data_IF_954996502119
#
_entry.id   IF_954996502119
#
_cell.length_a   1.000
_cell.length_b   1.000
_cell.length_c   1.000
_cell.angle_alpha   90.00
_cell.angle_beta   90.00
_cell.angle_gamma   90.00
#
_symmetry.space_group_name_H-M   'P 1'
#
loop_
_entity.id
_entity.type
_entity.pdbx_description
1 polymer ?
#
# COMPACT_ATOMS: atom_id res chain seq x y z
N UNK A 1 15.85 0.22 6.59
CA UNK A 1 16.37 -1.16 6.44
C UNK A 1 15.13 -2.15 5.63
N UNK A 2 15.10 -1.79 4.61
CA UNK A 2 14.16 -2.80 3.70
C UNK A 2 14.50 -4.21 3.13
N UNK A 3 15.38 -4.91 4.53
CA UNK A 3 15.52 -6.41 4.26
C UNK A 3 14.42 -7.17 4.71
N UNK A 4 13.84 -6.82 5.13
CA UNK A 4 12.53 -7.73 6.09
C UNK A 4 11.17 -7.73 4.56
N UNK A 5 11.16 -6.70 3.70
CA UNK A 5 10.10 -6.66 2.57
C UNK A 5 10.29 -7.03 1.24
N UNK A 6 12.06 -7.99 1.03
CA UNK A 6 12.65 -8.59 -0.24
C UNK A 6 11.80 -10.06 -0.17
N UNK A 7 10.53 -10.12 0.17
CA UNK A 7 10.16 -11.82 0.02
C UNK A 7 10.82 -12.40 -1.42
N UNK A 8 11.37 -11.73 -2.10
CA UNK A 8 11.39 -11.92 -3.89
C UNK A 8 13.09 -11.98 -3.56
N UNK A 9 14.37 -11.26 -2.73
CA UNK A 9 14.90 -11.07 -3.31
C UNK A 9 15.74 -12.20 -3.23
N UNK A 10 15.94 -13.20 -3.04
CA UNK A 10 16.82 -14.50 -3.18
C UNK A 10 16.65 -15.29 -4.73
N UNK A 11 15.20 -14.76 -5.16
CA UNK A 11 14.52 -15.56 -6.21
C UNK A 11 15.67 -15.72 -7.97
N UNK A 12 15.73 -16.46 -7.88
CA UNK A 12 16.99 -16.26 -9.19
C UNK A 12 16.36 -17.06 -10.45
N UNK A 13 16.53 -16.62 -11.42
CA UNK A 13 16.02 -17.62 -13.01
C UNK A 13 16.07 -19.42 -13.12
N UNK A 14 16.61 -19.75 -11.62
CA UNK A 14 16.57 -21.26 -11.71
C UNK A 14 15.08 -21.61 -10.48
N UNK A 15 15.28 -21.02 -9.96
CA UNK A 15 13.69 -20.73 -9.12
C UNK A 15 12.83 -20.53 -9.86
N UNK A 16 12.72 -19.61 -10.63
CA UNK A 16 11.69 -19.02 -11.38
C UNK A 16 11.36 -20.25 -12.54
N UNK A 17 12.07 -21.33 -12.87
CA UNK A 17 12.01 -22.14 -13.67
C UNK A 17 11.39 -23.43 -12.95
N UNK A 18 11.99 -23.51 -12.07
CA UNK A 18 11.71 -24.62 -11.28
C UNK A 18 9.89 -24.72 -10.89
N UNK A 19 9.90 -23.10 -10.69
CA UNK A 19 8.27 -22.88 -10.55
C UNK A 19 7.64 -23.21 -11.40
N UNK A 20 7.91 -22.30 -12.68
CA UNK A 20 6.80 -22.73 -14.15
C UNK A 20 6.76 -24.29 -13.94
N UNK A 21 8.20 -25.30 -14.13
CA UNK A 21 8.13 -26.30 -14.31
C UNK A 21 6.95 -27.09 -13.07
N UNK A 22 6.99 -26.51 -11.79
CA UNK A 22 5.96 -27.24 -11.38
C UNK A 22 4.72 -27.00 -11.48
N UNK A 23 4.42 -25.36 -11.89
CA UNK A 23 2.59 -25.36 -12.47
C UNK A 23 2.95 -26.21 -13.90
N UNK A 24 3.22 -26.19 -15.14
CA UNK A 24 3.36 -27.35 -15.80
C UNK A 24 2.74 -28.76 -15.67
N UNK A 25 3.39 -28.57 -14.58
CA UNK A 25 2.85 -30.68 -13.90
C UNK A 25 1.90 -30.75 -12.75
N UNK A 26 0.94 -29.55 -12.77
CA UNK A 26 -0.63 -29.57 -11.96
C UNK A 26 0.20 -29.65 -10.36
N UNK A 27 1.44 -29.05 -10.00
CA UNK A 27 1.89 -29.57 -8.90
C UNK A 27 1.44 -28.95 -7.61
N UNK A 28 0.43 -27.57 -8.34
CA UNK A 28 -0.08 -26.42 -7.25
C UNK A 28 -1.28 -26.83 -7.72
N UNK A 29 -2.09 -26.59 -5.95
CA UNK A 29 -3.74 -27.07 -6.63
C UNK A 29 -4.12 -25.98 -5.13
N UNK A 30 -4.93 -25.14 -5.45
CA UNK A 30 -5.62 -23.94 -5.13
C UNK A 30 -7.26 -24.53 -4.52
N UNK A 31 -7.49 -24.75 -3.53
CA UNK A 31 -8.98 -25.03 -3.26
C UNK A 31 -9.52 -24.27 -1.81
N UNK A 32 -10.96 -23.95 -2.02
CA UNK A 32 -11.84 -23.19 -0.99
C UNK A 32 -12.11 -23.92 0.20
N UNK A 33 -12.46 -23.21 1.22
CA UNK A 33 -13.31 -23.91 2.13
C UNK A 33 -14.56 -23.52 2.26
N UNK A 34 -15.74 -24.42 2.23
CA UNK A 34 -16.82 -23.62 2.25
C UNK A 34 -17.64 -23.24 3.50
N UNK A 35 -16.76 -23.44 4.64
CA UNK A 35 -17.12 -23.05 5.98
C UNK A 35 -15.38 -22.80 6.25
N UNK A 36 -15.17 -21.30 6.71
CA UNK A 36 -13.92 -21.10 7.33
C UNK A 36 -13.81 -20.88 8.59
N UNK A 37 -12.68 -20.51 9.51
CA UNK A 37 -13.30 -20.33 11.08
C UNK A 37 -12.49 -18.79 11.04
N UNK A 38 -12.38 -18.21 10.17
CA UNK A 38 -11.86 -17.00 10.38
C UNK A 38 -12.24 -16.10 8.85
N UNK A 39 -12.25 -15.46 8.77
CA UNK A 39 -12.81 -14.20 7.18
C UNK A 39 -11.33 -14.14 6.83
N UNK A 40 -10.31 -14.19 7.51
CA UNK A 40 -8.62 -14.50 7.11
C UNK A 40 -8.18 -15.82 7.32
N UNK A 41 -8.13 -16.77 6.68
CA UNK A 41 -7.54 -17.91 6.72
C UNK A 41 -7.29 -18.98 5.51
N UNK A 42 -5.30 -18.75 5.41
CA UNK A 42 -4.66 -19.29 4.66
C UNK A 42 -3.93 -20.39 5.31
N UNK A 43 -4.09 -22.16 4.65
CA UNK A 43 -3.63 -22.94 5.19
C UNK A 43 -2.57 -22.84 3.89
N UNK A 44 -1.03 -23.02 3.40
CA UNK A 44 -0.04 -23.43 2.63
C UNK A 44 0.60 -24.68 3.07
N UNK A 45 0.18 -25.60 2.32
CA UNK A 45 0.53 -27.66 2.00
C UNK A 45 1.58 -27.69 1.62
N UNK A 46 2.75 -28.26 1.83
CA UNK A 46 3.48 -28.74 0.97
C UNK A 46 3.95 -30.39 1.57
N UNK A 47 4.47 -31.55 0.10
CA UNK A 47 4.52 -32.68 0.29
C UNK A 47 6.22 -32.95 -0.61
N UNK A 48 6.43 -34.18 -0.11
CA UNK A 48 7.58 -35.09 -0.84
C UNK A 48 7.63 -36.54 -0.46
N UNK A 49 7.24 -37.10 -1.16
CA UNK A 49 7.06 -38.74 -1.01
C UNK A 49 6.00 -38.68 -0.01
N UNK A 50 6.18 -39.54 0.97
CA UNK A 50 5.32 -39.47 1.85
C UNK A 50 4.84 -38.58 3.33
N UNK A 51 6.29 -37.84 2.75
CA UNK A 51 6.22 -35.99 4.25
C UNK A 51 5.37 -35.35 4.05
N UNK A 52 4.95 -34.63 4.67
CA UNK A 52 3.88 -33.65 4.47
C UNK A 52 4.36 -32.57 5.26
N UNK A 53 4.45 -30.76 5.20
CA UNK A 53 4.24 -30.20 6.04
C UNK A 53 3.35 -28.89 5.48
N UNK A 54 2.48 -28.15 6.89
CA UNK A 54 1.93 -27.24 6.88
C UNK A 54 1.99 -25.59 7.71
N UNK A 55 1.31 -25.06 7.36
CA UNK A 55 1.46 -23.93 8.07
C UNK A 55 0.25 -23.40 7.67
N UNK A 56 -0.64 -22.10 9.06
CA UNK A 56 -1.66 -21.19 8.54
C UNK A 56 -1.59 -20.34 9.10
N UNK A 57 -1.81 -19.21 8.22
CA UNK A 57 -2.14 -17.61 8.84
C UNK A 57 -3.71 -17.46 8.88
N UNK A 58 -3.75 -16.48 10.52
CA UNK A 58 -5.22 -16.52 10.30
C UNK A 58 -5.72 -15.33 11.51
N UNK A 59 -6.42 -14.74 11.42
CA UNK A 59 -6.82 -13.51 11.68
C UNK A 59 -6.01 -12.02 11.52
N UNK A 60 -4.57 -12.29 10.51
CA UNK A 60 -3.54 -10.79 10.57
C UNK A 60 -3.20 -11.52 9.34
N UNK A 61 -2.35 -10.73 8.29
CA UNK A 61 -1.43 -11.17 7.17
C UNK A 61 -0.29 -11.95 7.60
N UNK A 62 0.01 -11.63 9.16
CA UNK A 62 1.95 -12.54 9.35
C UNK A 62 1.43 -13.23 10.21
N UNK A 63 0.15 -13.25 10.29
CA UNK A 63 -0.14 -14.35 12.03
C UNK A 63 -0.04 -15.62 12.03
N UNK A 64 0.53 -16.56 11.90
CA UNK A 64 1.52 -17.57 11.64
C UNK A 64 0.65 -17.95 13.10
N UNK A 65 -0.48 -18.83 13.23
CA UNK A 65 -0.98 -19.81 14.37
C UNK A 65 -0.67 -20.82 14.49
N UNK A 66 -0.77 -22.16 13.32
CA UNK A 66 -0.15 -23.15 13.36
C UNK A 66 0.51 -23.74 12.32
N UNK A 67 1.28 -24.88 12.47
CA UNK A 67 2.53 -24.51 12.11
C UNK A 67 2.70 -26.62 12.08
N UNK A 68 2.63 -27.56 11.50
CA UNK A 68 2.97 -28.79 11.57
C UNK A 68 3.50 -29.68 10.27
N UNK A 69 4.11 -30.83 10.99
CA UNK A 69 4.47 -31.99 9.56
C UNK A 69 4.03 -33.58 10.05
N UNK A 70 3.88 -34.48 8.88
CA UNK A 70 3.37 -35.54 8.83
C UNK A 70 2.42 -35.89 9.96
N UNK A 71 1.04 -35.17 10.13
CA UNK A 71 0.06 -35.08 10.99
C UNK A 71 0.37 -34.86 12.33
N UNK A 72 1.78 -34.26 12.91
CA UNK A 72 1.58 -33.83 13.93
C UNK A 72 1.71 -32.27 13.99
N UNK A 73 0.83 -31.36 15.21
CA UNK A 73 1.12 -30.36 15.10
C UNK A 73 2.51 -29.89 15.80
N UNK A 74 3.24 -29.18 15.30
CA UNK A 74 4.44 -28.44 15.51
C UNK A 74 4.23 -27.13 16.74
N UNK A 75 3.35 -26.43 16.14
CA UNK A 75 3.15 -24.95 16.76
C UNK A 75 1.43 -24.86 16.60
N UNK A 76 0.82 -24.02 17.94
CA UNK A 76 -0.26 -23.93 17.77
C UNK A 76 -0.10 -22.70 18.68
N UNK A 77 -0.79 -21.47 18.19
CA UNK A 77 -1.44 -20.22 19.19
C UNK A 77 -2.51 -20.14 18.88
N UNK A 78 -3.48 -19.61 20.09
CA UNK A 78 -4.88 -19.20 19.82
C UNK A 78 -4.53 -17.78 18.86
N UNK A 79 -5.96 -17.46 18.47
CA UNK A 79 -6.10 -16.56 17.28
C UNK A 79 -6.74 -15.03 18.11
N UNK A 80 -5.73 -14.32 18.64
CA UNK A 80 -6.24 -12.54 19.08
C UNK A 80 -6.63 -12.25 17.80
N UNK A 81 -7.86 -12.35 17.97
CA UNK A 81 -8.56 -10.62 16.92
C UNK A 81 -7.65 -9.33 17.07
N UNK A 82 -6.38 -9.46 16.08
CA UNK A 82 -5.83 -7.81 16.58
C UNK A 82 -6.66 -6.92 15.94
N UNK A 83 -7.72 -6.27 16.97
CA UNK A 83 -8.54 -5.30 16.58
C UNK A 83 -7.87 -4.10 17.13
N UNK A 84 -7.06 -4.06 18.42
CA UNK A 84 -6.44 -3.05 18.57
C UNK A 84 -5.59 -2.01 18.07
N UNK A 85 -5.04 -2.54 16.69
CA UNK A 85 -3.67 -1.53 16.18
C UNK A 85 -4.48 -0.21 14.95
N UNK A 86 -5.57 -0.38 14.66
CA UNK A 86 -5.49 1.13 13.67
C UNK A 86 -6.39 1.82 14.57
N UNK A 87 -7.09 1.61 15.94
CA UNK A 87 -8.43 2.06 16.08
C UNK A 87 -7.18 3.26 17.51
N UNK A 88 -6.62 3.50 17.50
CA UNK A 88 -5.90 4.59 18.85
C UNK A 88 -6.32 6.32 17.68
N UNK A 89 -6.34 6.62 16.32
CA UNK A 89 -6.43 7.70 15.83
C UNK A 89 -7.64 7.91 15.83
N UNK A 90 -8.80 7.55 15.26
CA UNK A 90 -10.02 7.34 15.50
C UNK A 90 -10.84 7.73 16.42
N UNK A 91 -10.06 7.63 17.83
CA UNK A 91 -10.19 8.60 19.23
C UNK A 91 -10.48 9.82 19.11
N UNK A 92 -9.84 10.40 18.45
CA UNK A 92 -9.20 12.03 17.83
C UNK A 92 -10.01 12.30 16.65
N UNK A 93 -10.32 13.50 17.20
CA UNK A 93 -10.83 14.46 15.89
C UNK A 93 -9.85 14.83 14.53
N UNK A 94 -10.66 14.74 13.65
CA UNK A 94 -8.98 15.21 12.31
C UNK A 94 -8.75 16.26 12.54
N UNK A 95 -9.41 17.25 12.74
CA UNK A 95 -9.01 19.25 12.96
C UNK A 95 -7.93 18.61 13.61
N UNK A 96 -7.74 18.06 14.88
CA UNK A 96 -7.18 17.97 16.18
C UNK A 96 -5.49 17.24 15.56
N UNK A 97 -6.10 16.29 15.15
CA UNK A 97 -4.98 15.58 14.36
C UNK A 97 -4.46 16.71 13.07
N UNK A 98 -4.44 17.28 12.43
CA UNK A 98 -4.11 17.69 11.31
C UNK A 98 -3.57 19.40 11.51
N UNK A 99 -4.02 20.01 13.03
CA UNK A 99 -3.55 20.77 13.52
C UNK A 99 -2.57 20.25 14.37
N UNK A 100 -2.09 19.14 14.65
CA UNK A 100 -0.76 18.79 15.47
C UNK A 100 0.25 18.38 14.62
N UNK A 101 -0.08 18.12 13.37
CA UNK A 101 0.83 17.82 11.80
C UNK A 101 1.49 18.98 11.69
N UNK A 102 1.07 19.87 11.76
CA UNK A 102 1.13 21.05 11.36
C UNK A 102 2.31 22.17 11.85
N UNK A 103 2.06 21.89 13.25
CA UNK A 103 2.89 22.04 14.47
C UNK A 103 3.99 21.45 14.68
N UNK A 104 4.40 19.99 14.12
CA UNK A 104 5.64 19.30 14.57
C UNK A 104 6.48 19.84 13.23
N UNK A 105 7.75 20.06 13.70
CA UNK A 105 9.48 19.63 13.35
C UNK A 105 8.87 19.00 11.96
N UNK A 106 10.14 19.27 10.77
CA UNK A 106 10.33 18.69 9.81
C UNK A 106 11.55 17.19 10.47
N UNK A 107 12.30 17.41 11.35
CA UNK A 107 12.97 16.28 12.02
C UNK A 107 12.14 15.29 12.90
N UNK A 108 10.95 15.21 12.77
CA UNK A 108 9.92 14.65 13.64
C UNK A 108 8.96 13.30 11.91
N UNK A 109 9.23 14.55 11.10
CA UNK A 109 8.59 14.43 9.74
C UNK A 109 9.49 13.36 8.23
N UNK A 110 10.71 13.68 8.55
CA UNK A 110 11.75 13.11 7.63
C UNK A 110 11.70 11.96 6.98
N UNK A 111 11.28 10.92 8.52
CA UNK A 111 10.92 9.17 7.51
C UNK A 111 9.93 9.29 6.36
N UNK A 112 8.99 10.34 6.10
CA UNK A 112 8.02 10.04 5.71
C UNK A 112 8.37 10.85 3.93
N UNK A 113 9.14 11.59 3.46
CA UNK A 113 9.91 12.03 2.62
C UNK A 113 10.85 10.71 2.50
N UNK A 114 11.53 9.92 3.36
CA UNK A 114 12.18 8.58 2.78
C UNK A 114 11.47 7.72 2.49
N UNK A 115 10.44 7.78 3.01
CA UNK A 115 9.04 6.28 2.60
C UNK A 115 8.68 7.25 1.24
N UNK A 116 8.78 7.97 0.54
CA UNK A 116 8.18 8.62 -0.57
C UNK A 116 9.69 8.27 -1.81
N UNK A 117 10.50 8.72 -0.81
CA UNK A 117 11.79 8.36 -1.92
C UNK A 117 11.87 6.80 -2.09
N UNK A 118 11.25 5.76 -1.62
CA UNK A 118 11.49 4.72 -1.26
C UNK A 118 10.24 4.13 -2.97
N UNK A 119 9.36 4.78 -2.78
CA UNK A 119 8.25 4.71 -3.95
C UNK A 119 8.24 4.96 -4.88
N UNK A 120 8.79 6.37 -5.10
CA UNK A 120 9.50 6.99 -6.58
C UNK A 120 10.77 6.18 -7.10
N UNK A 121 11.74 5.58 -6.24
CA UNK A 121 12.82 4.73 -6.74
C UNK A 121 11.91 3.41 -7.67
N UNK A 122 10.81 2.79 -6.93
CA UNK A 122 10.20 1.91 -7.43
C UNK A 122 9.48 2.43 -8.63
N UNK A 123 8.93 3.77 -8.56
CA UNK A 123 8.25 4.49 -10.41
C UNK A 123 9.23 3.99 -10.99
N UNK A 124 10.34 4.64 -10.92
CA UNK A 124 11.45 5.60 -11.55
C UNK A 124 11.93 3.72 -12.55
N UNK A 125 12.21 2.58 -11.56
CA UNK A 125 12.13 1.34 -11.89
C UNK A 125 11.01 0.77 -13.43
N UNK A 126 9.61 1.23 -12.76
CA UNK A 126 8.51 0.79 -13.89
C UNK A 126 8.37 2.13 -15.16
N UNK A 127 9.40 2.73 -15.19
CA UNK A 127 9.20 3.27 -16.63
C UNK A 127 10.24 3.46 -17.13
N UNK A 128 11.78 3.21 -16.82
CA UNK A 128 12.43 2.33 -17.54
C UNK A 128 12.71 0.95 -17.66
N UNK A 129 11.80 -0.01 -17.23
CA UNK A 129 11.63 -1.70 -17.23
C UNK A 129 11.31 -1.75 -18.46
N UNK A 130 11.53 -2.56 -19.46
CA UNK A 130 11.31 -2.75 -21.00
C UNK A 130 10.26 -3.95 -20.60
N UNK A 131 10.13 -4.65 -19.77
CA UNK A 131 8.26 -5.42 -19.26
C UNK A 131 7.37 -4.16 -18.96
N UNK A 132 7.69 -3.01 -18.54
CA UNK A 132 6.47 -2.26 -18.06
C UNK A 132 6.21 -1.02 -18.88
N UNK A 133 4.83 -1.03 -19.19
CA UNK A 133 4.33 -0.62 -20.68
C UNK A 133 3.50 0.97 -19.93
N UNK A 134 2.92 0.81 -18.41
CA UNK A 134 1.87 1.76 -18.08
C UNK A 134 3.04 3.09 -17.82
N UNK A 135 4.51 3.44 -17.25
CA UNK A 135 5.54 4.44 -17.28
C UNK A 135 5.65 4.96 -18.89
N UNK A 136 6.07 4.83 -20.00
CA UNK A 136 6.26 4.59 -21.12
C UNK A 136 4.46 5.71 -21.64
N UNK A 137 3.58 4.87 -21.65
CA UNK A 137 2.31 5.10 -22.14
C UNK A 137 1.46 6.30 -21.48
N UNK A 138 2.14 6.89 -20.17
CA UNK A 138 1.94 7.78 -19.57
C UNK A 138 2.69 8.71 -19.35
N UNK A 139 3.86 8.72 -19.43
CA UNK A 139 5.04 9.69 -19.75
C UNK A 139 4.64 11.13 -20.84
N UNK A 140 3.85 10.22 -22.04
CA UNK A 140 3.68 10.82 -23.19
C UNK A 140 3.04 12.30 -22.93
N UNK A 141 1.90 11.78 -22.25
CA UNK A 141 0.92 12.90 -21.49
C UNK A 141 1.02 13.65 -20.96
N UNK A 142 2.23 14.04 -20.35
CA UNK A 142 2.54 14.61 -19.05
C UNK A 142 3.10 16.28 -19.77
N UNK A 143 3.67 16.19 -21.16
CA UNK A 143 5.17 16.88 -20.99
C UNK A 143 4.38 18.46 -21.47
N UNK A 144 3.17 19.23 -21.89
CA UNK A 144 2.54 20.04 -22.02
C UNK A 144 1.22 20.11 -21.44
N UNK A 145 0.80 19.65 -20.28
CA UNK A 145 -0.41 19.49 -19.17
C UNK A 145 -0.02 20.68 -18.49
N UNK A 146 -0.92 21.96 -18.51
CA UNK A 146 -1.38 23.06 -17.67
C UNK A 146 -1.64 22.64 -16.31
N UNK A 147 -1.41 23.40 -15.01
CA UNK A 147 -1.82 23.82 -13.69
C UNK A 147 -3.52 23.41 -13.73
N UNK A 148 -3.98 22.83 -13.23
CA UNK A 148 -3.42 21.55 -12.36
C UNK A 148 -3.37 20.26 -13.21
N UNK A 149 -3.91 20.37 -14.32
CA UNK A 149 -3.75 18.46 -15.17
C UNK A 149 -2.22 18.20 -14.52
N UNK A 150 -1.36 18.92 -14.94
CA UNK A 150 0.11 18.48 -14.90
C UNK A 150 0.40 17.73 -13.19
N UNK A 151 -0.37 18.19 -12.33
CA UNK A 151 -0.18 17.64 -10.82
C UNK A 151 -0.88 16.16 -10.70
N UNK A 152 -2.09 16.15 -11.58
CA UNK A 152 -2.55 15.17 -11.86
C UNK A 152 -2.35 13.62 -13.66
N UNK A 153 -1.55 14.60 -13.91
CA UNK A 153 -0.67 13.56 -14.46
C UNK A 153 0.39 12.91 -13.75
N UNK A 154 1.07 13.94 -13.58
CA UNK A 154 2.01 13.29 -12.46
C UNK A 154 2.12 12.32 -12.12
N UNK A 155 0.99 12.37 -10.84
CA UNK A 155 0.40 11.69 -9.68
C UNK A 155 0.15 10.15 -10.69
N UNK A 156 -0.65 10.01 -11.94
CA UNK A 156 -1.00 8.66 -12.48
C UNK A 156 0.10 8.30 -12.54
N UNK A 157 1.04 8.63 -13.98
CA UNK A 157 2.58 8.25 -14.10
C UNK A 157 3.18 7.68 -13.25
N UNK A 158 3.34 8.40 -11.74
CA UNK A 158 4.37 7.81 -10.85
C UNK A 158 3.39 6.48 -10.07
N UNK A 159 2.21 6.79 -9.70
CA UNK A 159 1.48 5.53 -8.90
C UNK A 159 1.33 4.38 -9.98
N UNK A 160 0.97 4.66 -11.47
CA UNK A 160 1.06 3.12 -12.17
C UNK A 160 1.78 2.66 -12.75
N UNK A 161 3.44 3.08 -12.71
CA UNK A 161 4.37 2.75 -12.72
C UNK A 161 4.83 2.14 -11.63
N UNK A 162 4.75 2.87 -10.22
CA UNK A 162 4.54 1.52 -9.52
C UNK A 162 4.82 0.78 -9.19
N UNK A 163 3.30 0.84 -8.88
CA UNK A 163 2.39 -0.78 -9.29
C UNK A 163 2.25 -1.56 -10.37
N UNK A 164 2.34 -0.95 -11.39
CA UNK A 164 2.81 -1.77 -12.73
C UNK A 164 4.37 -2.72 -12.32
N UNK A 165 5.07 -2.16 -11.87
CA UNK A 165 6.21 -2.46 -11.41
C UNK A 165 6.01 -3.62 -10.57
N UNK A 166 5.60 -3.65 -9.31
CA UNK A 166 5.33 -4.26 -8.10
C UNK A 166 4.36 -5.03 -8.89
N UNK A 167 3.42 -5.40 -9.60
CA UNK A 167 2.31 -6.20 -10.17
C UNK A 167 3.23 -7.33 -11.19
N UNK A 168 4.05 -6.87 -11.65
CA UNK A 168 4.70 -7.86 -12.79
C UNK A 168 6.13 -8.33 -12.26
N UNK A 169 6.19 -8.49 -10.97
CA UNK A 169 7.24 -8.71 -9.74
C UNK A 169 8.79 -8.36 -10.27
N UNK A 170 8.99 -7.08 -10.74
CA UNK A 170 10.13 -6.51 -10.27
C UNK A 170 10.19 -6.23 -9.02
N UNK A 171 11.83 -6.50 -8.61
CA UNK A 171 12.21 -6.41 -7.19
C UNK A 171 12.44 -4.96 -6.68
N UNK A 172 11.61 -4.65 -6.38
CA UNK A 172 11.65 -2.81 -5.95
C UNK A 172 10.84 -3.02 -4.27
N UNK A 173 11.06 -2.41 -3.65
CA UNK A 173 10.84 -2.07 -2.12
C UNK A 173 9.55 -1.00 -2.57
N UNK A 174 8.55 -1.41 -1.84
CA UNK A 174 7.40 -0.41 -1.78
C UNK A 174 7.18 -0.36 -0.25
N UNK A 175 7.11 0.90 0.63
CA UNK A 175 7.14 1.49 1.50
C UNK A 175 5.03 1.28 1.43
N UNK A 176 4.63 0.24 2.52
CA UNK A 176 3.16 0.37 2.43
C UNK A 176 2.88 1.04 3.56
N UNK A 177 1.51 1.27 3.46
CA UNK A 177 0.86 2.11 4.65
C UNK A 177 -0.94 1.14 5.32
N UNK A 178 -0.87 1.26 6.28
CA UNK A 178 -2.10 0.22 6.90
C UNK A 178 -1.95 -1.03 6.56
N UNK A 179 -0.95 -1.57 6.04
CA UNK A 179 -0.85 -3.03 5.77
C UNK A 179 -0.68 -3.06 4.04
N UNK A 180 -0.96 -1.64 2.96
CA UNK A 180 -0.78 -2.34 1.59
C UNK A 180 0.03 -1.74 1.26
N UNK A 181 0.70 -2.03 0.72
CA UNK A 181 1.65 -1.65 -0.43
C UNK A 181 0.94 -0.69 -1.20
N UNK A 182 -0.32 -0.41 -1.59
CA UNK A 182 -0.57 -0.40 -3.13
C UNK A 182 -1.36 1.41 -1.98
N UNK A 183 -1.71 1.23 -1.14
CA UNK A 183 -2.38 2.76 -0.41
C UNK A 183 -0.81 3.27 0.09
N UNK A 184 0.15 2.50 0.21
CA UNK A 184 1.74 3.31 -0.04
C UNK A 184 1.68 3.99 -1.01
N UNK A 185 1.98 3.53 -2.43
CA UNK A 185 1.98 4.00 -3.38
C UNK A 185 0.96 5.33 -3.98
N UNK A 186 0.15 4.89 -3.51
CA UNK A 186 -0.96 6.05 -3.82
C UNK A 186 -0.52 7.44 -2.75
N UNK A 187 -0.79 7.26 -1.95
CA UNK A 187 -0.63 8.17 -0.64
C UNK A 187 1.00 8.68 -0.84
N UNK A 188 2.05 8.23 -0.79
CA UNK A 188 3.43 9.01 -0.98
C UNK A 188 3.67 9.70 -2.49
N UNK A 189 3.24 8.42 -3.40
CA UNK A 189 3.58 9.43 -4.97
C UNK A 189 2.31 10.08 -5.22
N UNK A 190 1.42 10.12 -4.45
CA UNK A 190 0.08 11.30 -4.91
C UNK A 190 0.39 12.72 -4.38
N UNK A 191 0.77 12.65 -2.98
CA UNK A 191 1.65 13.76 -2.40
C UNK A 191 2.41 14.46 -3.13
N UNK A 192 3.71 13.33 -3.45
CA UNK A 192 4.94 13.77 -3.92
C UNK A 192 4.92 14.35 -5.26
N UNK A 193 3.96 14.22 -5.83
CA UNK A 193 3.47 14.13 -7.05
C UNK A 193 3.05 15.85 -7.61
N UNK A 194 2.09 15.76 -6.44
CA UNK A 194 1.82 17.01 -6.16
C UNK A 194 2.04 18.23 -5.84
N UNK A 195 3.38 18.27 -4.82
CA UNK A 195 4.45 18.55 -4.39
C UNK A 195 5.50 19.21 -5.20
N UNK A 196 5.90 18.45 -5.90
CA UNK A 196 6.70 18.62 -7.12
C UNK A 196 5.89 19.68 -7.89
N UNK A 197 5.02 19.47 -8.70
CA UNK A 197 4.48 20.29 -9.41
C UNK A 197 4.28 22.13 -8.98
N UNK A 198 3.69 22.02 -7.85
CA UNK A 198 3.76 23.02 -7.00
C UNK A 198 4.97 23.66 -6.14
N UNK A 199 6.07 22.84 -5.87
CA UNK A 199 6.93 23.45 -5.61
C UNK A 199 7.27 23.63 -4.36
N UNK A 200 6.67 23.12 -3.61
CA UNK A 200 6.45 23.37 -1.85
C UNK A 200 7.69 22.85 -1.32
N UNK A 201 7.78 23.70 0.14
CA UNK A 201 9.16 23.60 0.57
C UNK A 201 9.32 22.04 1.05
N UNK A 202 10.43 21.31 1.78
CA UNK A 202 10.59 20.28 2.06
C UNK A 202 10.04 20.00 3.52
N UNK A 203 9.41 21.03 4.07
CA UNK A 203 8.41 20.92 5.77
C UNK A 203 7.60 20.83 4.88
N UNK A 204 6.88 21.93 4.07
CA UNK A 204 5.35 21.08 3.49
C UNK A 204 5.38 20.05 2.73
N UNK A 205 6.40 19.28 1.98
CA UNK A 205 6.18 18.28 1.67
C UNK A 205 6.17 17.19 3.03
N UNK A 206 6.82 17.29 3.87
CA UNK A 206 6.59 16.17 5.31
C UNK A 206 5.39 16.38 5.73
N UNK A 207 4.51 17.61 5.92
CA UNK A 207 3.62 17.88 6.59
C UNK A 207 2.20 16.88 5.69
N UNK A 208 2.35 17.43 4.43
CA UNK A 208 1.78 17.09 3.70
C UNK A 208 1.28 15.40 3.35
N UNK A 209 2.56 14.63 3.50
CA UNK A 209 2.80 13.52 3.57
C UNK A 209 2.38 12.32 4.93
N UNK A 210 2.60 13.31 6.05
CA UNK A 210 1.91 13.05 7.54
C UNK A 210 0.24 13.29 7.35
N UNK A 211 -0.27 14.65 6.87
CA UNK A 211 -1.55 14.56 6.75
C UNK A 211 -2.17 13.43 5.96
N UNK A 212 -1.79 13.00 4.59
CA UNK A 212 -2.39 12.13 3.57
C UNK A 212 -2.47 11.03 4.55
N UNK A 213 -0.97 10.15 5.05
CA UNK A 213 -0.95 9.32 5.88
C UNK A 213 -1.65 8.79 6.99
N UNK A 214 -2.05 10.15 7.80
CA UNK A 214 -2.83 9.93 8.93
C UNK A 214 -4.56 9.91 8.90
N UNK A 215 -5.03 10.60 7.85
CA UNK A 215 -6.26 10.16 7.18
C UNK A 215 -6.58 8.81 6.74
N UNK A 216 -5.52 8.54 5.82
CA UNK A 216 -5.30 6.99 5.07
C UNK A 216 -5.46 6.37 6.32
N UNK A 217 -4.56 6.44 7.87
CA UNK A 217 -4.97 5.18 8.39
C UNK A 217 -6.41 5.62 9.61
N UNK A 218 -6.89 6.83 9.57
CA UNK A 218 -8.11 6.63 10.33
C UNK A 218 -9.42 6.58 9.72
N UNK A 219 -8.95 6.59 8.03
CA UNK A 219 -10.01 5.93 7.61
C UNK A 219 -10.05 4.40 7.59
N UNK A 220 -8.72 3.89 7.59
CA UNK A 220 -8.59 2.61 7.21
C UNK A 220 -9.01 2.05 8.78
N UNK A 221 -9.00 2.58 9.99
CA UNK A 221 -9.64 2.25 11.72
C UNK A 221 -11.42 2.17 11.16
N UNK A 222 -12.35 2.87 10.56
CA UNK A 222 -13.14 2.59 10.61
C UNK A 222 -13.63 1.26 9.65
N UNK A 223 -12.74 1.52 8.12
CA UNK A 223 -12.52 0.32 6.90
C UNK A 223 -11.84 -0.76 7.18
N UNK A 224 -12.63 -2.00 8.29
CA UNK A 224 -12.27 -2.81 8.67
C UNK A 224 -11.18 -3.50 7.20
N UNK A 225 -10.50 -4.39 8.13
CA UNK A 225 -9.04 -5.25 7.13
C UNK A 225 -9.51 -5.54 5.94
N UNK A 226 -10.67 -6.63 5.76
CA UNK A 226 -11.81 -6.59 4.79
C UNK A 226 -12.58 -5.83 4.09
N UNK A 227 -12.26 -5.35 3.19
CA UNK A 227 -13.31 -4.28 2.76
C UNK A 227 -14.10 -4.77 1.44
N UNK A 228 -15.02 -4.53 1.08
CA UNK A 228 -15.54 -5.15 -0.35
C UNK A 228 -14.97 -3.62 -1.36
N UNK A 229 -14.56 -2.59 -0.70
CA UNK A 229 -14.10 -1.19 -1.68
C UNK A 229 -12.19 -1.26 -1.56
N UNK A 230 -11.23 -1.04 -3.00
CA UNK A 230 -10.47 -0.62 -2.59
C UNK A 230 -9.80 0.09 -1.14
N UNK A 231 -9.00 -0.16 -0.32
CA UNK A 231 -8.78 1.04 0.63
C UNK A 231 -7.90 2.02 -0.21
N UNK A 232 -7.30 1.39 -1.29
CA UNK A 232 -6.22 2.60 -2.25
C UNK A 232 -6.95 3.61 -2.90
N UNK A 233 -8.45 3.55 -3.78
CA UNK A 233 -9.30 4.79 -4.03
C UNK A 233 -9.46 5.35 -2.85
N UNK A 234 -10.28 4.50 -1.88
CA UNK A 234 -11.17 5.53 -1.03
C UNK A 234 -10.11 6.29 0.42
N UNK A 235 -9.73 5.10 0.94
CA UNK A 235 -8.87 5.80 2.12
C UNK A 235 -7.31 6.73 1.52
N UNK A 236 -6.64 5.67 0.97
CA UNK A 236 -5.21 6.94 0.28
C UNK A 236 -5.63 7.87 -0.92
N UNK A 237 -6.62 8.03 -1.17
CA UNK A 237 -6.80 9.32 -2.04
C UNK A 237 -7.72 10.06 -1.41
N UNK A 238 -8.38 9.95 -0.56
CA UNK A 238 -8.66 10.91 0.28
C UNK A 238 -7.71 11.77 1.50
N UNK A 239 -7.05 10.81 1.56
CA UNK A 239 -5.76 11.77 2.51
C UNK A 239 -4.66 12.43 1.26
N UNK A 240 -4.67 11.79 0.09
CA UNK A 240 -3.93 13.25 -1.23
C UNK A 240 -4.82 14.05 -1.16
N UNK A 241 -6.26 14.00 -1.43
CA UNK A 241 -7.10 15.31 -1.32
C UNK A 241 -6.84 16.06 -0.11
N UNK A 242 -6.80 15.80 1.05
CA UNK A 242 -6.54 16.54 1.78
C UNK A 242 -5.30 17.62 1.62
N UNK A 243 -4.14 16.51 1.89
CA UNK A 243 -2.86 16.69 1.08
C UNK A 243 -2.56 18.01 0.35
N UNK A 244 -3.23 17.84 -0.80
CA UNK A 244 -2.97 18.29 -1.65
C UNK A 244 -3.74 20.05 -1.63
N UNK A 245 -4.91 20.40 -1.06
CA UNK A 245 -5.75 21.02 -0.53
C UNK A 245 -4.78 22.09 0.94
N UNK A 246 -4.31 21.37 1.66
CA UNK A 246 -3.10 21.76 2.43
C UNK A 246 -2.09 22.51 1.60
N UNK A 247 -1.13 21.84 0.78
CA UNK A 247 -0.14 22.22 0.00
C UNK A 247 -0.55 23.47 -0.82
N UNK A 248 -1.95 23.69 -1.18
CA UNK A 248 -2.42 25.09 -1.44
C UNK A 248 -2.92 26.08 -0.88
N UNK A 249 -2.74 25.67 -0.06
CA UNK A 249 -3.19 26.97 1.26
C UNK A 249 -4.43 27.19 1.93
N UNK A 250 -5.00 25.99 1.69
CA UNK A 250 -6.86 25.47 1.90
C UNK A 250 -6.79 25.51 3.29
N UNK A 251 -8.01 25.81 3.85
CA UNK A 251 -8.87 25.48 5.00
C UNK A 251 -9.37 24.46 5.63
N UNK A 252 -9.15 24.06 6.53
CA UNK A 252 -9.49 22.41 7.16
C UNK A 252 -11.00 22.17 6.20
N UNK A 253 -12.16 23.39 6.51
CA UNK A 253 -13.20 23.26 5.78
C UNK A 253 -13.13 22.66 3.81
N UNK A 254 -12.13 23.44 3.63
CA UNK A 254 -11.90 23.17 2.16
C UNK A 254 -11.22 21.10 1.83
N UNK A 255 -9.90 20.90 2.93
CA UNK A 255 -9.87 19.48 3.00
C UNK A 255 -10.96 18.76 3.35
N UNK A 256 -12.17 19.08 4.07
CA UNK A 256 -13.23 18.31 4.16
C UNK A 256 -14.10 17.84 3.14
N UNK A 257 -14.49 19.05 2.48
CA UNK A 257 -14.82 19.22 0.84
C UNK A 257 -14.30 18.15 -0.13
N UNK A 258 -12.64 18.52 -0.38
CA UNK A 258 -11.70 17.99 -0.79
C UNK A 258 -11.97 16.07 -0.89
N UNK A 259 -12.28 15.40 0.49
CA UNK A 259 -12.27 14.48 1.08
C UNK A 259 -13.45 13.77 0.68
N UNK A 260 -14.18 14.64 0.92
CA UNK A 260 -15.99 14.15 0.54
C UNK A 260 -16.28 13.89 -0.77
N UNK A 261 -15.42 14.62 -1.34
CA UNK A 261 -15.42 14.52 -3.10
C UNK A 261 -14.84 12.93 -3.65
N UNK A 262 -13.82 12.77 -2.70
CA UNK A 262 -13.69 11.54 -3.08
C UNK A 262 -14.42 10.62 -2.77
N UNK A 263 -14.22 10.75 -1.31
CA UNK A 263 -15.43 9.51 -0.48
C UNK A 263 -16.76 9.62 -1.63
N UNK A 264 -17.12 10.67 -1.61
CA UNK A 264 -18.69 10.82 -2.68
C UNK A 264 -18.53 9.88 -4.12
N UNK A 265 -17.35 10.03 -4.86
CA UNK A 265 -17.31 9.66 -6.39
C UNK A 265 -16.69 7.67 -6.01
N UNK A 266 -16.23 7.51 -5.02
CA UNK A 266 -15.57 6.41 -4.38
C UNK A 266 -16.04 5.35 -3.85
N UNK A 267 -17.14 5.95 -3.36
CA UNK A 267 -17.98 5.07 -2.23
C UNK A 267 -18.53 3.98 -3.27
N UNK A 268 -18.43 2.72 -2.92
CA UNK A 268 -19.37 1.91 -3.92
C UNK A 268 -18.20 1.19 -5.22
N UNK A 269 -17.96 1.59 -5.49
CA UNK A 269 -16.56 0.83 -6.12
C UNK A 269 -15.60 -0.47 -5.82
N UNK A 270 -15.70 -1.41 -6.57
CA UNK A 270 -15.56 -2.57 -6.26
C UNK A 270 -14.21 -3.12 -7.34
#
# INVERSE_FOLDING_TARGET
TGEDLGLLDHVNNEIVRASQDMLKKDGVKVSYLKETPDRLYIKAEVFKGDNTAWTVIQGDYSNITETGKNGHTLFNKPVKKTENGVDALIRFKIDDIIETIKHLDLEELEFLIEDAKVNKAAAEEGMHNENAVMGSALSSMIKDAPFPYSAMMLGKLYTASAAEARMIGLNVPIMAIAGSGNHGITNFLGVLAAAEILKVSETELARALAISSAITVFIKGYIKRMTAFCGCSVAAATGVAAATVYMLGGSFEDMVNAMHSVLGALAGIV
#
